data_IF_392122315786
#
_entry.id   IF_392122315786
#
_cell.length_a   1.000
_cell.length_b   1.000
_cell.length_c   1.000
_cell.angle_alpha   90.00
_cell.angle_beta   90.00
_cell.angle_gamma   90.00
#
_symmetry.space_group_name_H-M   'P 1'
#
loop_
_entity.id
_entity.type
_entity.pdbx_description
1 polymer ?
#
# COMPACT_ATOMS: atom_id res chain seq x y z
N UNK A 1 -10.19 -19.87 0.43
CA UNK A 1 -10.62 -19.57 -0.94
C UNK A 1 -11.05 -18.46 -1.17
N UNK A 2 -10.54 -17.83 -2.57
CA UNK A 2 -11.10 -16.43 -2.88
C UNK A 2 -12.28 -16.18 -3.28
N UNK A 3 -12.86 -14.89 -3.22
CA UNK A 3 -14.30 -14.80 -3.55
C UNK A 3 -14.05 -13.54 -4.68
N UNK A 4 -15.42 -13.26 -5.04
CA UNK A 4 -15.31 -12.38 -6.33
C UNK A 4 -14.98 -10.75 -6.08
N UNK A 5 -15.33 -10.63 -4.67
CA UNK A 5 -15.15 -9.58 -4.33
C UNK A 5 -13.53 -9.57 -3.98
N UNK A 6 -12.84 -7.96 -4.86
CA UNK A 6 -11.35 -7.72 -4.81
C UNK A 6 -10.98 -6.26 -4.59
N UNK A 7 -10.07 -5.79 -4.76
CA UNK A 7 -9.66 -4.49 -3.92
C UNK A 7 -8.48 -4.32 -5.42
N UNK A 8 -9.25 -3.32 -6.22
CA UNK A 8 -8.27 -2.92 -7.13
C UNK A 8 -7.49 -1.59 -6.73
N UNK A 9 -6.43 -1.51 -7.22
CA UNK A 9 -5.07 -0.18 -7.10
C UNK A 9 -4.33 -0.05 -7.88
N UNK A 10 -4.88 1.17 -8.32
CA UNK A 10 -3.81 2.24 -9.62
C UNK A 10 -2.99 2.71 -9.09
N UNK A 11 -1.68 3.04 -9.34
CA UNK A 11 -0.91 3.49 -8.93
C UNK A 11 0.21 4.30 -9.38
N UNK A 12 1.24 5.46 -9.44
CA UNK A 12 1.74 5.86 -10.49
C UNK A 12 3.08 6.72 -9.60
N UNK A 13 3.95 6.41 -9.97
CA UNK A 13 5.44 7.74 -9.15
C UNK A 13 5.52 8.96 -9.84
N UNK A 14 5.71 9.26 -8.26
CA UNK A 14 5.35 11.02 -8.77
C UNK A 14 6.51 11.64 -8.01
N UNK A 15 7.60 11.74 -8.52
CA UNK A 15 8.89 12.35 -8.38
C UNK A 15 8.83 14.21 -7.87
N UNK A 16 7.97 15.08 -8.60
CA UNK A 16 7.79 16.12 -8.27
C UNK A 16 7.21 16.67 -6.70
N UNK A 17 6.43 15.05 -5.59
CA UNK A 17 6.22 15.78 -4.65
C UNK A 17 6.73 14.44 -3.79
N UNK A 18 7.89 14.33 -3.15
CA UNK A 18 8.19 13.30 -1.99
C UNK A 18 7.01 12.56 -0.99
N UNK A 19 5.85 12.90 -1.70
CA UNK A 19 4.27 12.44 -1.11
C UNK A 19 3.86 10.96 -1.31
N UNK A 20 3.10 10.73 -0.08
CA UNK A 20 2.43 9.63 -0.77
C UNK A 20 1.08 10.04 -0.37
N UNK A 21 0.45 10.05 -1.57
CA UNK A 21 -1.13 10.45 -1.60
C UNK A 21 -1.98 9.53 -2.22
N UNK A 22 -2.67 8.93 -0.77
CA UNK A 22 -3.61 7.76 -1.44
C UNK A 22 -4.90 8.11 -1.42
N UNK A 23 -5.71 7.83 -2.32
CA UNK A 23 -7.55 8.10 -2.46
C UNK A 23 -7.97 6.91 -2.49
N UNK A 24 -9.51 6.50 -2.05
CA UNK A 24 -10.57 5.65 -1.99
C UNK A 24 -11.48 5.92 -3.41
N UNK A 25 -11.86 5.83 -4.25
CA UNK A 25 -13.13 6.00 -5.34
C UNK A 25 -14.36 6.38 -4.42
N UNK A 26 -14.76 6.05 -3.37
CA UNK A 26 -15.83 5.68 -2.10
C UNK A 26 -15.35 6.91 -1.45
N UNK A 27 -14.99 8.09 -1.86
CA UNK A 27 -14.48 9.08 -0.80
C UNK A 27 -15.26 9.37 -0.09
N UNK A 28 -16.23 9.45 0.16
CA UNK A 28 -17.95 9.39 1.15
C UNK A 28 -17.33 8.79 2.59
N UNK A 29 -16.37 7.59 2.53
CA UNK A 29 -16.39 6.63 3.76
C UNK A 29 -15.24 6.84 4.07
N UNK A 30 -14.31 7.75 2.98
CA UNK A 30 -13.25 7.69 3.37
C UNK A 30 -12.20 8.65 4.10
N UNK A 31 -11.62 9.28 3.47
CA UNK A 31 -11.21 10.47 3.48
C UNK A 31 -9.74 10.65 3.03
N UNK A 32 -9.22 11.02 1.98
CA UNK A 32 -7.84 10.86 0.80
C UNK A 32 -6.68 10.98 2.61
N UNK A 33 -5.43 10.31 2.24
CA UNK A 33 -4.69 9.92 3.18
C UNK A 33 -3.14 10.67 2.23
N UNK A 34 -2.72 11.58 3.27
CA UNK A 34 -0.62 12.31 2.55
C UNK A 34 -0.10 11.80 3.39
N UNK A 35 1.01 11.01 3.27
CA UNK A 35 2.18 11.06 4.11
C UNK A 35 3.13 11.46 3.63
N UNK A 36 4.02 11.49 4.16
CA UNK A 36 5.83 11.56 3.60
C UNK A 36 6.59 10.41 3.18
N UNK A 37 6.43 10.65 1.51
CA UNK A 37 7.47 9.51 0.97
C UNK A 37 8.80 8.81 1.74
N UNK A 38 8.76 8.38 3.06
CA UNK A 38 9.95 8.36 4.20
C UNK A 38 10.03 7.15 4.27
N UNK A 39 10.58 5.52 4.45
CA UNK A 39 10.72 4.51 4.66
C UNK A 39 11.00 4.34 6.36
N UNK A 40 11.17 5.40 6.93
CA UNK A 40 10.93 5.16 8.29
C UNK A 40 10.22 6.18 9.00
N UNK A 41 8.91 6.62 8.15
CA UNK A 41 8.09 7.52 8.62
C UNK A 41 7.85 6.63 10.23
N UNK A 42 7.47 7.38 11.20
CA UNK A 42 6.61 6.90 11.92
C UNK A 42 5.24 7.06 11.93
N UNK A 43 4.47 6.11 12.38
CA UNK A 43 3.10 5.94 12.34
C UNK A 43 2.42 6.44 13.81
N UNK A 44 1.55 7.03 14.00
CA UNK A 44 -0.13 7.23 14.42
C UNK A 44 -0.07 6.26 14.85
N UNK A 45 0.02 5.61 16.49
CA UNK A 45 -0.81 4.18 16.77
C UNK A 45 -1.76 4.59 17.71
N UNK A 46 -2.01 5.94 18.17
CA UNK A 46 -3.27 6.01 18.60
C UNK A 46 -4.17 6.67 17.48
N UNK A 47 -4.38 7.17 16.63
CA UNK A 47 -5.62 7.10 15.63
C UNK A 47 -5.22 6.65 14.95
N UNK A 48 -5.79 5.57 14.72
CA UNK A 48 -6.30 4.60 13.37
C UNK A 48 -6.94 5.22 12.25
N UNK A 49 -5.92 5.09 11.20
CA UNK A 49 -6.50 5.78 9.63
C UNK A 49 -6.38 4.42 8.85
N UNK A 50 -7.11 4.25 8.15
CA UNK A 50 -7.03 3.57 6.76
C UNK A 50 -5.76 3.35 6.38
N UNK A 51 -5.38 4.57 5.85
CA UNK A 51 -3.73 4.66 5.34
C UNK A 51 -3.06 4.33 5.89
N UNK A 52 -3.03 4.12 7.17
CA UNK A 52 -1.62 3.59 7.92
C UNK A 52 -1.44 2.04 7.29
N UNK A 53 -2.26 1.09 7.20
CA UNK A 53 -2.19 0.10 6.20
C UNK A 53 -1.24 0.34 4.70
N UNK A 54 -1.42 1.42 4.07
CA UNK A 54 -0.47 1.48 3.20
C UNK A 54 1.54 1.83 4.01
N UNK A 55 1.12 2.68 4.51
CA UNK A 55 2.20 3.14 5.03
C UNK A 55 3.38 2.01 5.31
N UNK A 56 2.95 0.92 5.96
CA UNK A 56 3.18 0.20 7.13
C UNK A 56 3.86 -1.10 6.08
N UNK A 57 3.06 -1.28 4.66
CA UNK A 57 3.07 -2.06 3.79
C UNK A 57 4.89 -1.19 2.87
N UNK A 58 4.80 0.16 2.72
CA UNK A 58 5.44 0.83 2.61
C UNK A 58 7.05 0.56 2.88
N UNK A 59 6.79 0.36 3.95
CA UNK A 59 8.31 0.43 5.21
C UNK A 59 8.28 -0.59 5.36
N UNK A 60 7.31 -1.44 5.07
CA UNK A 60 8.07 -3.23 4.91
C UNK A 60 8.63 -3.81 3.76
N UNK A 61 8.18 -3.32 2.71
CA UNK A 61 8.69 -3.32 1.04
C UNK A 61 10.13 -2.42 1.08
N UNK A 62 10.40 -1.71 1.17
CA UNK A 62 12.00 -1.53 1.71
C UNK A 62 12.98 -2.04 2.34
N UNK A 63 12.53 -2.24 3.80
CA UNK A 63 12.95 -3.10 4.62
C UNK A 63 13.36 -4.34 4.36
N UNK A 64 12.28 -5.28 3.50
CA UNK A 64 12.63 -6.43 2.55
C UNK A 64 13.70 -6.28 1.67
N UNK A 65 13.34 -6.08 0.69
CA UNK A 65 14.01 -5.09 -0.47
C UNK A 65 15.66 -4.81 -0.05
N UNK A 66 16.06 -4.04 1.31
CA UNK A 66 16.95 -4.04 1.39
C UNK A 66 17.96 -5.50 1.93
N UNK A 67 16.77 -6.42 2.77
CA UNK A 67 17.49 -7.57 3.57
C UNK A 67 17.64 -8.44 2.03
N UNK A 68 17.07 -8.34 1.48
CA UNK A 68 17.68 -9.18 0.10
C UNK A 68 18.61 -8.62 -0.88
N UNK A 69 19.09 -7.41 -0.74
CA UNK A 69 20.37 -6.85 -1.95
C UNK A 69 19.59 -6.52 -3.19
N UNK A 70 18.43 -5.91 -2.97
CA UNK A 70 17.65 -5.28 -4.09
C UNK A 70 17.80 -4.14 -3.72
N UNK A 71 18.44 -3.56 -4.62
CA UNK A 71 18.09 -2.04 -5.16
C UNK A 71 16.81 -1.79 -5.76
N UNK A 72 16.02 -1.13 -4.88
CA UNK A 72 14.51 -0.16 -5.33
C UNK A 72 14.53 1.01 -5.68
N UNK A 73 15.87 1.77 -5.23
CA UNK A 73 16.68 2.69 -5.53
C UNK A 73 16.23 3.86 -4.54
N UNK A 74 16.02 5.12 -4.76
CA UNK A 74 15.32 5.91 -3.73
C UNK A 74 14.09 5.92 -3.33
N UNK A 75 13.64 6.98 -2.24
CA UNK A 75 12.26 6.68 -2.24
C UNK A 75 11.41 7.75 -2.59
N UNK A 76 10.96 7.52 -3.48
CA UNK A 76 9.83 8.14 -4.93
C UNK A 76 8.57 8.61 -3.95
N UNK A 77 8.19 9.36 -4.43
CA UNK A 77 6.87 10.12 -4.07
C UNK A 77 5.13 9.13 -4.78
N UNK A 78 4.18 8.39 -4.37
CA UNK A 78 3.40 7.88 -4.86
C UNK A 78 2.07 8.41 -4.98
N UNK A 79 1.46 8.33 -6.17
CA UNK A 79 -0.29 8.80 -6.02
C UNK A 79 -0.67 7.33 -6.36
N UNK A 80 -2.04 7.26 -5.33
CA UNK A 80 -2.55 5.51 -5.12
C UNK A 80 -3.98 6.11 -5.06
N UNK A 81 -4.94 5.26 -6.03
CA UNK A 81 -6.16 5.21 -6.06
C UNK A 81 -6.95 4.00 -5.96
N UNK A 82 -7.36 3.91 -4.71
CA UNK A 82 -7.94 2.48 -4.36
C UNK A 82 -9.37 2.44 -4.95
N UNK A 83 -10.21 1.26 -5.25
CA UNK A 83 -11.63 1.13 -5.12
C UNK A 83 -11.03 -0.52 -4.50
N UNK A 84 -12.68 -0.52 -4.14
CA UNK A 84 -12.54 -1.83 -3.08
C UNK A 84 -14.41 -1.97 -3.05
N UNK A 85 -14.81 -3.26 -3.65
CA UNK A 85 -15.92 -3.80 -3.04
C UNK A 85 -16.35 -4.89 -2.19
N UNK A 86 -14.84 -5.57 -1.89
CA UNK A 86 -15.37 -6.06 -0.23
C UNK A 86 -15.97 -5.46 1.32
N UNK A 87 -16.66 -6.38 1.31
CA UNK A 87 -17.17 -5.23 2.31
C UNK A 87 -16.89 -4.99 3.89
N UNK A 88 -16.36 -4.53 4.18
CA UNK A 88 -15.82 -4.12 5.56
C UNK A 88 -16.17 -4.63 6.52
N UNK A 89 -15.59 -5.16 7.94
CA UNK A 89 -16.18 -6.12 9.10
C UNK A 89 -17.29 -7.15 8.71
N UNK A 90 -16.98 -7.48 7.22
CA UNK A 90 -17.71 -8.93 7.41
C UNK A 90 -16.63 -10.43 7.74
N UNK A 91 -15.54 -9.68 8.22
CA UNK A 91 -14.75 -11.06 7.88
C UNK A 91 -14.35 -11.75 6.80
N UNK A 92 -14.48 -11.12 5.61
CA UNK A 92 -14.12 -11.31 4.35
C UNK A 92 -12.15 -10.98 3.93
N UNK A 93 -11.82 -10.01 5.07
CA UNK A 93 -10.02 -9.55 4.94
C UNK A 93 -10.53 -8.20 3.91
N UNK A 94 -10.81 -7.49 4.28
CA UNK A 94 -10.82 -6.06 3.22
C UNK A 94 -9.71 -5.78 3.39
N UNK A 95 -8.95 -5.54 4.98
CA UNK A 95 -7.80 -5.03 4.82
C UNK A 95 -6.38 -6.06 4.20
N UNK A 96 -6.58 -7.63 4.25
CA UNK A 96 -5.55 -8.31 3.66
C UNK A 96 -5.98 -7.90 1.39
N UNK A 97 -6.83 -8.01 1.50
CA UNK A 97 -6.93 -7.68 -0.14
C UNK A 97 -6.55 -6.00 -0.56
N UNK A 98 -6.65 -5.02 0.65
CA UNK A 98 -5.65 -3.87 0.42
C UNK A 98 -4.62 -4.17 0.75
N UNK A 99 -4.42 -4.49 1.37
CA UNK A 99 -2.34 -4.72 1.66
C UNK A 99 -1.94 -5.56 0.21
N UNK A 100 -2.45 -6.68 -0.04
CA UNK A 100 -1.79 -7.51 -0.95
C UNK A 100 -1.82 -6.68 -2.41
N UNK A 101 -3.28 -6.20 -2.51
CA UNK A 101 -3.12 -5.33 -4.19
C UNK A 101 -2.17 -4.17 -4.08
N UNK A 102 -2.03 -3.79 -2.73
CA UNK A 102 -0.92 -2.28 -2.76
C UNK A 102 -0.07 -2.77 -3.43
N UNK A 103 0.43 -4.36 -2.07
CA UNK A 103 1.67 -4.36 -2.54
C UNK A 103 2.15 -4.50 -3.71
N UNK A 104 1.02 -5.47 -4.68
CA UNK A 104 1.46 -5.87 -5.86
C UNK A 104 1.94 -4.51 -6.92
N UNK A 105 0.90 -3.70 -6.64
CA UNK A 105 1.21 -2.40 -7.58
C UNK A 105 2.52 -1.37 -7.19
N UNK A 106 2.77 -1.74 -5.86
CA UNK A 106 4.54 -0.87 -5.13
C UNK A 106 5.34 -1.81 -6.62
N UNK A 107 5.74 -3.25 -5.81
CA UNK A 107 6.85 -4.08 -6.90
C UNK A 107 6.41 -3.77 -8.53
N UNK A 108 5.15 -3.64 -9.07
CA UNK A 108 5.08 -3.29 -10.45
C UNK A 108 5.56 -1.78 -10.52
N UNK A 109 5.69 -0.77 -9.84
CA UNK A 109 5.83 0.39 -10.11
C UNK A 109 7.27 0.46 -9.83
N UNK A 110 8.21 -0.03 -9.22
CA UNK A 110 9.44 0.13 -8.92
C UNK A 110 10.11 -1.12 -9.44
N UNK A 111 9.43 -1.87 -10.46
CA UNK A 111 10.39 -3.00 -11.48
C UNK A 111 10.26 -4.55 -10.40
N UNK A 112 9.71 -4.18 -9.07
CA UNK A 112 10.82 -5.62 -8.58
C UNK A 112 9.81 -6.54 -8.55
N UNK A 113 10.17 -7.37 -8.40
CA UNK A 113 9.38 -9.19 -8.10
C UNK A 113 9.72 -10.12 -7.32
N UNK A 114 9.27 -9.82 -6.22
CA UNK A 114 9.25 -10.95 -4.99
C UNK A 114 8.18 -11.93 -5.12
N UNK A 115 8.87 -13.08 -4.09
CA UNK A 115 7.64 -14.34 -4.19
C UNK A 115 6.05 -14.05 -3.70
N UNK A 116 5.33 -15.00 -3.51
CA UNK A 116 4.28 -15.26 -3.29
C UNK A 116 3.89 -15.35 -1.71
N UNK A 117 5.13 -15.99 -1.13
CA UNK A 117 5.41 -15.84 0.68
C UNK A 117 5.87 -14.83 0.64
N UNK A 118 6.21 -13.89 0.08
CA UNK A 118 6.47 -12.65 0.46
C UNK A 118 5.35 -11.47 0.85
N UNK A 119 4.52 -11.63 -0.17
CA UNK A 119 2.84 -11.06 -0.12
C UNK A 119 2.16 -11.36 1.53
N UNK A 120 2.46 -12.98 1.32
CA UNK A 120 1.75 -13.73 2.88
C UNK A 120 2.18 -13.21 4.18
N UNK A 121 3.59 -12.75 4.14
CA UNK A 121 4.57 -12.32 5.50
C UNK A 121 4.61 -10.41 5.62
N UNK A 122 3.43 -10.09 5.11
CA UNK A 122 3.57 -8.92 5.40
C UNK A 122 2.16 -8.54 5.48
#
# INVERSE_FOLDING_TARGET
MAIRQDTIVAIRKNDSEKLLRIGIVKSEKYSMCTYPAHPKQEIDLKNHRWGHYFICLYKGFYKYAKSRGIDVGEPVGLDVVVDGIVPTGSGLSSSAAFVCSSTTAIMAAFGASFSKVFLSLL
#
